data_IF_293685055368
#
_entry.id   IF_293685055368
#
_cell.length_a   1.000
_cell.length_b   1.000
_cell.length_c   1.000
_cell.angle_alpha   90.00
_cell.angle_beta   90.00
_cell.angle_gamma   90.00
#
_symmetry.space_group_name_H-M   'P 1'
#
loop_
_entity.id
_entity.type
_entity.pdbx_description
1 polymer ?
#
# COMPACT_ATOMS: atom_id res chain seq x y z
N UNK A 1 -26.87 -9.82 -21.59
CA UNK A 1 -26.69 -8.46 -21.89
C UNK A 1 -25.82 -8.29 -22.52
N UNK A 2 -25.12 -7.21 -23.32
CA UNK A 2 -23.85 -7.02 -24.07
C UNK A 2 -23.34 -6.25 -22.97
N UNK A 3 -21.78 -6.72 -23.09
CA UNK A 3 -20.71 -5.55 -22.25
C UNK A 3 -21.40 -4.22 -22.54
N UNK A 4 -21.09 -3.37 -21.60
CA UNK A 4 -20.82 -1.97 -21.53
C UNK A 4 -19.15 -1.92 -22.35
N UNK A 5 -19.23 -1.45 -23.89
CA UNK A 5 -17.97 -1.04 -23.94
C UNK A 5 -16.88 -0.39 -23.13
N UNK A 6 -15.58 -0.91 -23.53
CA UNK A 6 -14.61 0.06 -22.71
C UNK A 6 -14.40 1.43 -23.43
N UNK A 7 -14.72 2.55 -22.91
CA UNK A 7 -14.60 3.70 -22.82
C UNK A 7 -13.37 4.46 -23.31
N UNK A 8 -12.31 4.18 -23.03
CA UNK A 8 -10.72 3.99 -22.90
C UNK A 8 -10.53 3.70 -24.47
N UNK A 9 -9.50 4.64 -25.29
CA UNK A 9 -8.76 3.81 -26.56
C UNK A 9 -8.06 3.23 -25.92
N UNK A 10 -7.61 2.31 -27.17
CA UNK A 10 -6.29 1.19 -27.38
C UNK A 10 -5.58 1.37 -28.17
N UNK A 11 -4.20 2.40 -28.77
CA UNK A 11 -3.50 2.20 -27.22
C UNK A 11 -3.98 3.79 -26.60
N UNK A 12 -3.69 4.09 -25.16
CA UNK A 12 -3.99 5.24 -24.87
C UNK A 12 -2.78 6.54 -25.29
N UNK A 13 -3.30 7.73 -25.52
CA UNK A 13 -1.93 8.61 -26.15
C UNK A 13 -1.17 8.73 -24.58
N UNK A 14 -0.07 8.98 -25.36
CA UNK A 14 1.28 9.23 -24.15
C UNK A 14 0.73 10.49 -23.63
N UNK A 15 1.14 10.16 -22.24
CA UNK A 15 1.31 11.16 -21.48
C UNK A 15 2.70 12.03 -21.27
N UNK A 16 2.51 13.46 -21.45
CA UNK A 16 3.85 14.29 -21.38
C UNK A 16 4.51 13.94 -19.58
N UNK A 17 5.90 13.90 -20.87
CA UNK A 17 7.05 13.49 -19.56
C UNK A 17 7.28 13.83 -18.46
N UNK A 18 7.12 13.80 -17.26
CA UNK A 18 7.66 14.52 -15.80
C UNK A 18 6.41 15.76 -15.88
N UNK A 19 5.14 15.92 -15.84
CA UNK A 19 4.17 16.48 -15.67
C UNK A 19 3.09 16.04 -15.11
N UNK A 20 2.96 16.53 -14.30
CA UNK A 20 1.70 16.06 -13.36
C UNK A 20 0.13 16.94 -14.11
N UNK A 21 -0.48 16.08 -14.68
CA UNK A 21 -1.28 15.70 -15.19
C UNK A 21 -2.97 16.53 -14.37
N UNK A 22 -3.63 17.45 -13.80
CA UNK A 22 -4.91 17.53 -12.75
C UNK A 22 -5.63 16.70 -14.05
N UNK A 23 -6.27 14.91 -13.70
CA UNK A 23 -7.51 14.14 -14.33
C UNK A 23 -6.87 13.60 -15.65
N UNK A 24 -5.50 13.26 -15.00
CA UNK A 24 -4.90 12.50 -16.79
C UNK A 24 -4.88 12.65 -18.25
N UNK A 25 -5.32 11.55 -18.76
CA UNK A 25 -6.30 11.86 -20.37
C UNK A 25 -6.81 12.94 -20.37
N UNK A 26 -8.26 13.05 -19.53
CA UNK A 26 -9.14 13.83 -19.53
C UNK A 26 -10.22 12.96 -20.14
N UNK A 27 -10.24 11.70 -20.33
CA UNK A 27 -10.84 10.58 -20.94
C UNK A 27 -11.85 9.87 -19.90
N UNK A 28 -11.80 10.36 -18.41
CA UNK A 28 -12.91 9.64 -17.27
C UNK A 28 -14.35 10.15 -17.80
N UNK A 29 -15.32 9.44 -17.80
CA UNK A 29 -16.29 9.36 -17.49
C UNK A 29 -17.26 10.03 -16.88
N UNK A 30 -18.05 11.21 -16.87
CA UNK A 30 -18.84 11.16 -15.81
C UNK A 30 -19.84 10.24 -14.75
N UNK A 31 -19.94 10.09 -13.23
CA UNK A 31 -20.33 9.29 -12.86
C UNK A 31 -21.91 9.28 -13.11
N UNK A 32 -22.12 8.46 -13.53
CA UNK A 32 -24.10 8.21 -13.82
C UNK A 32 -24.75 7.96 -12.43
N UNK A 33 -25.82 9.13 -12.75
CA UNK A 33 -26.67 8.99 -11.42
C UNK A 33 -26.81 7.72 -11.06
N UNK A 34 -27.16 6.82 -9.51
CA UNK A 34 -27.45 5.93 -8.89
C UNK A 34 -27.03 4.80 -9.61
N UNK A 35 -25.89 4.75 -10.28
CA UNK A 35 -24.97 3.69 -10.28
C UNK A 35 -23.61 3.21 -9.50
N UNK A 36 -22.62 3.62 -9.11
CA UNK A 36 -21.51 3.44 -7.98
C UNK A 36 -21.60 4.30 -6.99
N UNK A 37 -22.86 5.32 -6.55
CA UNK A 37 -22.94 6.00 -5.79
C UNK A 37 -23.06 4.86 -4.38
N UNK A 38 -22.33 5.86 -3.46
CA UNK A 38 -22.02 4.93 -1.85
C UNK A 38 -20.44 3.98 -1.89
N UNK A 39 -20.46 3.75 -3.30
CA UNK A 39 -18.74 2.72 -3.69
C UNK A 39 -17.86 2.94 -2.76
N UNK A 40 -16.87 2.68 -2.15
CA UNK A 40 -15.87 2.67 -1.67
C UNK A 40 -14.98 1.64 -1.05
N UNK A 41 -13.68 1.95 -1.72
CA UNK A 41 -12.44 1.14 -1.24
C UNK A 41 -12.42 1.56 0.32
N UNK A 42 -13.03 0.10 0.38
CA UNK A 42 -13.01 -0.09 2.32
C UNK A 42 -11.33 -0.56 2.67
N UNK A 43 -11.16 -1.64 1.83
CA UNK A 43 -9.25 -2.52 2.35
C UNK A 43 -8.89 -3.17 1.34
N UNK A 44 -7.62 -3.35 1.34
CA UNK A 44 -7.06 -4.04 1.26
C UNK A 44 -6.32 -5.29 1.88
N UNK A 45 -5.95 -6.38 1.37
CA UNK A 45 -5.95 -7.77 2.07
C UNK A 45 -4.30 -8.03 1.55
N UNK A 46 -3.50 -8.57 2.73
CA UNK A 46 -2.37 -9.11 2.55
C UNK A 46 -1.74 -10.14 3.18
N UNK A 47 -1.57 -11.13 2.72
CA UNK A 47 -1.37 -12.21 3.42
C UNK A 47 0.18 -12.36 4.00
N UNK A 48 0.14 -12.61 5.18
CA UNK A 48 1.16 -12.54 6.27
C UNK A 48 1.72 -14.41 6.49
N UNK A 49 2.82 -14.08 6.81
CA UNK A 49 3.50 -15.53 7.45
C UNK A 49 3.09 -15.83 8.73
N UNK A 50 3.72 -14.44 10.11
CA UNK A 50 3.66 -14.58 11.18
C UNK A 50 3.14 -13.17 11.65
N UNK A 51 1.55 -13.42 11.99
CA UNK A 51 1.16 -12.21 12.84
C UNK A 51 1.83 -11.47 14.14
N UNK A 52 2.41 -12.24 14.87
CA UNK A 52 3.44 -11.79 15.67
C UNK A 52 4.19 -10.83 15.13
N UNK A 53 4.79 -10.90 14.13
CA UNK A 53 5.60 -9.64 13.19
C UNK A 53 5.23 -8.93 12.60
N UNK A 54 3.85 -9.16 12.00
CA UNK A 54 3.30 -8.31 11.37
C UNK A 54 2.51 -7.20 12.13
N UNK A 55 1.75 -7.90 13.17
CA UNK A 55 1.02 -6.84 14.38
C UNK A 55 2.10 -6.20 14.99
N UNK A 56 3.13 -6.79 15.12
CA UNK A 56 4.41 -5.66 15.86
C UNK A 56 4.64 -4.10 14.83
N UNK A 57 4.76 -4.14 13.74
CA UNK A 57 4.95 -3.32 12.82
C UNK A 57 3.36 -2.17 11.80
N UNK A 58 2.21 -3.27 12.08
CA UNK A 58 1.65 -2.63 11.64
C UNK A 58 0.74 -1.64 13.11
N UNK A 59 0.55 -1.87 14.12
CA UNK A 59 0.00 -1.89 15.56
C UNK A 59 1.29 -1.05 16.02
N UNK A 60 2.87 -1.34 16.40
CA UNK A 60 3.53 -0.30 17.03
C UNK A 60 3.90 0.14 16.48
N UNK A 61 4.35 0.03 15.33
CA UNK A 61 5.09 0.59 14.40
C UNK A 61 4.70 1.46 13.94
N UNK A 62 3.80 1.16 13.05
CA UNK A 62 2.87 2.27 12.12
C UNK A 62 1.22 2.96 12.61
N UNK A 63 1.68 2.83 14.17
CA UNK A 63 0.45 3.09 14.72
C UNK A 63 -0.96 2.88 14.42
N UNK A 64 -1.33 1.78 13.62
CA UNK A 64 -2.38 1.09 13.77
C UNK A 64 -3.41 -0.05 14.82
N UNK A 65 -4.65 0.29 14.91
CA UNK A 65 -5.27 -0.78 16.00
C UNK A 65 -6.22 -1.66 15.39
N UNK A 66 -6.36 -2.45 15.82
CA UNK A 66 -7.08 -4.01 15.64
C UNK A 66 -8.67 -3.09 15.84
N UNK A 67 -9.46 -3.53 14.48
CA UNK A 67 -10.98 -3.36 14.57
C UNK A 67 -11.68 -4.65 14.91
N UNK A 68 -11.35 -5.75 14.40
CA UNK A 68 -11.23 -6.80 15.31
C UNK A 68 -10.53 -8.04 13.98
N UNK A 69 -10.28 -8.94 14.91
CA UNK A 69 -9.66 -10.12 14.65
C UNK A 69 -10.52 -11.78 14.80
N UNK A 70 -10.35 -12.60 13.78
CA UNK A 70 -11.39 -13.54 13.51
C UNK A 70 -10.43 -15.15 13.00
N UNK A 71 -10.79 -15.93 13.86
CA UNK A 71 -10.38 -17.36 13.09
C UNK A 71 -11.50 -17.73 12.36
N UNK A 72 -11.35 -18.02 11.38
CA UNK A 72 -12.09 -19.24 10.36
C UNK A 72 -12.16 -20.10 10.14
N UNK A 73 -11.13 -20.82 11.09
CA UNK A 73 -10.76 -22.38 10.37
C UNK A 73 -9.20 -22.18 10.54
N UNK A 74 -9.57 -22.51 9.01
CA UNK A 74 -7.87 -22.67 8.49
C UNK A 74 -6.88 -21.01 8.04
N UNK A 75 -7.83 -19.98 8.48
CA UNK A 75 -6.84 -18.86 8.92
C UNK A 75 -7.79 -18.09 9.77
N UNK A 76 -6.54 -16.89 10.29
CA UNK A 76 -6.93 -15.81 10.91
C UNK A 76 -6.97 -14.84 10.04
N UNK A 77 -7.60 -13.66 10.13
CA UNK A 77 -7.98 -12.37 9.80
C UNK A 77 -7.98 -11.55 10.75
N UNK A 78 -6.95 -10.42 10.62
CA UNK A 78 -6.79 -8.88 10.96
C UNK A 78 -7.55 -7.70 10.29
N UNK A 79 -8.53 -7.51 10.78
CA UNK A 79 -8.74 -6.04 10.35
C UNK A 79 -8.37 -4.69 11.11
N UNK A 80 -7.17 -4.21 10.65
CA UNK A 80 -6.15 -2.50 11.17
C UNK A 80 -6.76 -1.89 10.37
N UNK A 81 -6.46 -0.61 11.00
CA UNK A 81 -7.24 0.74 10.81
C UNK A 81 -6.45 1.77 11.42
N UNK A 82 -6.24 2.77 10.98
CA UNK A 82 -6.05 4.36 12.47
C UNK A 82 -6.79 4.47 12.99
N UNK A 83 -7.33 5.19 14.42
CA UNK A 83 -7.80 5.61 15.13
C UNK A 83 -8.07 6.96 14.64
N UNK A 84 -8.88 7.96 15.10
CA UNK A 84 -9.60 8.84 14.35
C UNK A 84 -9.41 10.11 14.73
N UNK A 85 -10.07 9.65 16.48
CA UNK A 85 -9.88 10.65 17.11
C UNK A 85 -9.03 10.71 18.37
N UNK A 86 -8.42 11.74 19.20
CA UNK A 86 -7.71 11.56 20.94
C UNK A 86 -8.21 10.52 21.46
N UNK A 87 -9.60 10.53 21.72
CA UNK A 87 -9.78 8.97 22.52
C UNK A 87 -9.92 8.20 21.89
N UNK A 88 -10.13 7.44 21.32
CA UNK A 88 -9.54 6.35 20.20
C UNK A 88 -8.20 5.82 19.83
N UNK A 89 -7.34 6.95 19.89
CA UNK A 89 -5.56 6.95 19.94
C UNK A 89 -5.14 6.50 22.22
N UNK A 90 -6.03 7.01 22.85
CA UNK A 90 -5.92 6.64 24.17
C UNK A 90 -6.20 5.69 24.33
N UNK A 91 -7.53 4.94 23.80
CA UNK A 91 -7.76 4.04 24.08
C UNK A 91 -8.34 3.07 22.92
N UNK A 92 -7.45 1.67 23.06
CA UNK A 92 -7.83 0.93 21.68
C UNK A 92 -9.09 0.37 21.57
N UNK A 93 -9.78 0.11 22.61
CA UNK A 93 -10.78 -0.85 23.12
C UNK A 93 -11.90 -0.01 22.50
N UNK A 94 -11.83 1.55 22.37
CA UNK A 94 -12.93 2.00 22.12
C UNK A 94 -13.28 2.64 20.44
N UNK A 95 -12.10 2.42 20.22
CA UNK A 95 -11.44 2.36 18.24
C UNK A 95 -11.93 1.57 17.64
N UNK A 96 -11.99 0.23 18.74
CA UNK A 96 -12.51 -1.39 17.88
C UNK A 96 -14.00 -0.87 18.00
N UNK A 97 -15.15 -0.76 18.94
CA UNK A 97 -16.23 -0.71 19.41
C UNK A 97 -16.54 -0.12 18.59
N UNK A 98 -16.37 1.28 18.70
CA UNK A 98 -16.72 2.47 17.73
C UNK A 98 -16.67 1.81 16.18
N UNK A 99 -15.48 1.02 15.39
CA UNK A 99 -15.54 0.77 14.44
C UNK A 99 -16.20 -0.27 13.74
N UNK A 100 -16.19 -1.35 14.87
CA UNK A 100 -16.53 -2.97 14.28
C UNK A 100 -18.24 -2.70 13.39
N UNK A 101 -19.32 -1.88 14.40
CA UNK A 101 -20.42 -2.02 13.48
C UNK A 101 -20.59 -2.18 12.12
N UNK A 102 -21.57 -2.76 11.57
CA UNK A 102 -21.64 -3.31 10.16
C UNK A 102 -21.65 -2.04 8.95
N UNK A 103 -22.29 -1.32 9.86
CA UNK A 103 -22.82 0.27 9.16
C UNK A 103 -21.32 1.16 9.37
N UNK A 104 -20.33 1.43 9.84
CA UNK A 104 -19.62 1.97 10.31
C UNK A 104 -18.25 1.40 9.94
N UNK A 105 -17.97 -0.05 9.93
CA UNK A 105 -16.97 -1.02 9.24
C UNK A 105 -17.11 -1.10 7.52
N UNK A 106 -18.23 -1.41 7.23
CA UNK A 106 -18.06 -1.32 5.54
C UNK A 106 -18.13 -0.05 4.47
N UNK A 107 -18.10 1.10 5.75
CA UNK A 107 -18.10 2.62 4.99
C UNK A 107 -16.80 3.03 5.63
N UNK A 108 -15.91 2.95 6.81
CA UNK A 108 -14.76 3.03 7.03
C UNK A 108 -13.82 2.98 5.84
N UNK A 109 -12.79 3.72 5.62
CA UNK A 109 -11.71 3.91 4.63
C UNK A 109 -10.28 3.60 5.44
N UNK A 110 -9.25 3.03 4.47
CA UNK A 110 -7.90 2.74 4.60
C UNK A 110 -7.97 1.56 5.68
N UNK A 111 -8.93 0.73 5.26
CA UNK A 111 -8.67 -0.57 6.70
C UNK A 111 -7.28 -1.16 5.77
N UNK A 112 -6.48 -2.41 6.74
CA UNK A 112 -5.73 -3.12 5.96
C UNK A 112 -6.53 -4.42 6.76
N UNK A 113 -6.53 -5.56 5.69
CA UNK A 113 -7.11 -7.10 6.02
C UNK A 113 -5.77 -7.68 6.41
N UNK A 114 -4.90 -8.16 7.31
CA UNK A 114 -3.92 -9.14 7.29
C UNK A 114 -4.67 -10.49 7.42
N UNK A 115 -4.31 -11.64 6.20
CA UNK A 115 -4.46 -13.13 6.47
C UNK A 115 -3.36 -13.81 6.86
N UNK A 116 -3.27 -14.38 7.57
CA UNK A 116 -2.45 -15.49 8.66
C UNK A 116 -3.30 -16.81 8.21
N UNK A 117 -2.49 -17.47 7.55
CA UNK A 117 -2.75 -19.31 7.45
C UNK A 117 -1.91 -20.05 8.56
N UNK A 118 -2.67 -20.58 9.22
CA UNK A 118 -2.53 -21.19 9.99
C UNK A 118 -1.09 -22.30 10.10
N UNK A 119 0.00 -22.01 10.96
CA UNK A 119 1.04 -23.27 10.83
C UNK A 119 2.26 -22.29 9.47
N UNK A 120 1.93 -21.51 9.19
CA UNK A 120 2.87 -20.53 8.33
C UNK A 120 4.20 -19.95 8.92
N UNK A 121 3.52 -19.49 10.38
CA UNK A 121 4.53 -18.88 10.96
C UNK A 121 5.75 -19.86 11.71
N UNK A 122 5.74 -21.05 11.43
CA UNK A 122 6.30 -22.22 11.85
C UNK A 122 7.20 -22.43 10.58
N UNK A 123 7.16 -22.18 9.40
CA UNK A 123 7.86 -22.36 8.46
C UNK A 123 8.84 -21.07 8.56
N UNK A 124 10.38 -21.48 7.65
CA UNK A 124 10.94 -20.51 6.94
C UNK A 124 10.19 -19.41 6.30
N UNK A 125 11.40 -18.54 5.64
CA UNK A 125 10.99 -17.44 4.79
C UNK A 125 10.86 -18.19 3.44
N UNK A 126 11.96 -18.94 3.25
CA UNK A 126 12.37 -20.16 2.38
C UNK A 126 11.37 -20.83 2.01
N UNK A 127 10.76 -21.55 3.07
CA UNK A 127 10.07 -22.85 2.70
C UNK A 127 8.57 -22.06 2.23
N UNK A 128 7.93 -21.17 3.10
CA UNK A 128 7.09 -20.04 2.87
C UNK A 128 7.39 -18.69 2.28
N UNK A 129 7.45 -18.69 1.13
CA UNK A 129 8.37 -17.52 0.66
C UNK A 129 6.57 -16.44 -0.27
N UNK A 130 5.99 -15.73 0.37
CA UNK A 130 5.21 -14.35 0.00
C UNK A 130 5.99 -14.12 -1.38
N UNK A 131 5.09 -12.93 -2.51
CA UNK A 131 5.73 -12.53 -3.42
C UNK A 131 4.77 -10.90 -3.02
N UNK A 132 6.01 -10.29 -2.78
CA UNK A 132 5.37 -8.91 -2.79
C UNK A 132 5.40 -8.01 -4.30
N UNK A 133 5.13 -8.72 -5.35
CA UNK A 133 4.93 -8.03 -6.52
C UNK A 133 5.58 -6.91 -7.28
N UNK A 134 6.82 -6.71 -6.42
CA UNK A 134 8.15 -6.15 -7.44
C UNK A 134 9.25 -6.92 -7.69
N UNK A 135 8.87 -8.28 -7.82
CA UNK A 135 10.31 -9.19 -8.22
C UNK A 135 9.84 -10.48 -9.21
N UNK A 136 10.48 -10.23 -10.72
CA UNK A 136 10.03 -10.78 -11.29
C UNK A 136 10.32 -12.40 -10.99
N UNK A 137 9.59 -13.52 -11.27
CA UNK A 137 8.75 -13.66 -12.73
C UNK A 137 7.28 -12.82 -12.09
N UNK A 138 6.99 -12.81 -10.81
CA UNK A 138 5.54 -12.72 -10.07
C UNK A 138 5.53 -11.13 -9.89
N UNK A 139 5.23 -10.34 -10.83
CA UNK A 139 5.12 -8.98 -11.04
C UNK A 139 3.51 -8.66 -10.98
N UNK A 140 3.22 -7.98 -9.81
CA UNK A 140 1.62 -7.56 -9.80
C UNK A 140 1.95 -6.45 -8.71
N UNK A 141 1.06 -7.07 -7.36
CA UNK A 141 1.08 -5.69 -6.63
C UNK A 141 2.21 -4.60 -6.52
N UNK A 142 2.32 -3.38 -6.15
CA UNK A 142 3.11 -2.53 -6.15
C UNK A 142 3.69 -2.29 -4.39
N UNK A 143 2.61 -1.69 -3.67
CA UNK A 143 3.12 -1.40 -2.32
C UNK A 143 2.08 -0.71 -1.75
N UNK A 144 2.19 -0.81 -0.43
CA UNK A 144 1.03 0.53 0.19
C UNK A 144 1.43 1.78 0.42
N UNK A 145 0.64 2.48 0.55
CA UNK A 145 0.63 3.81 0.71
C UNK A 145 0.64 4.42 1.97
N UNK A 146 1.37 5.15 3.07
CA UNK A 146 1.39 5.95 4.47
C UNK A 146 1.44 7.39 4.04
N UNK A 147 0.57 8.18 4.58
CA UNK A 147 0.80 9.65 4.78
C UNK A 147 1.57 9.88 5.98
N UNK A 148 2.65 10.18 5.79
CA UNK A 148 3.55 10.62 7.48
C UNK A 148 3.90 12.21 7.59
N UNK A 149 3.72 13.11 9.00
CA UNK A 149 4.10 14.15 8.62
C UNK A 149 5.59 14.59 8.61
N UNK A 150 6.63 13.52 8.72
CA UNK A 150 7.57 14.02 8.24
C UNK A 150 8.60 12.77 7.97
N UNK A 151 8.70 12.50 6.27
CA UNK A 151 9.16 10.91 5.86
C UNK A 151 10.79 10.68 6.37
N UNK A 152 11.58 11.81 6.72
CA UNK A 152 12.98 11.39 7.60
C UNK A 152 13.00 10.92 8.88
N UNK A 153 11.91 11.77 9.68
CA UNK A 153 11.47 10.80 10.88
C UNK A 153 10.87 9.53 11.01
N UNK A 154 9.74 9.72 10.42
CA UNK A 154 9.45 8.36 10.51
C UNK A 154 10.34 7.68 9.78
N UNK A 155 10.77 7.61 9.12
CA UNK A 155 12.21 6.73 8.81
C UNK A 155 12.77 5.80 9.70
N UNK A 156 13.76 6.86 10.22
CA UNK A 156 14.57 7.32 11.42
C UNK A 156 14.21 6.36 12.56
N UNK A 157 12.68 6.58 12.74
CA UNK A 157 12.37 5.66 13.55
C UNK A 157 12.02 3.83 13.24
N UNK A 158 11.43 3.92 12.00
CA UNK A 158 11.62 2.38 11.52
C UNK A 158 13.01 2.17 11.83
N UNK A 159 13.93 2.11 11.07
CA UNK A 159 15.61 2.24 10.86
C UNK A 159 15.76 1.64 12.76
N UNK A 160 15.66 2.59 13.50
CA UNK A 160 15.94 2.23 14.97
C UNK A 160 15.34 0.97 15.16
N UNK A 161 14.19 0.64 14.80
CA UNK A 161 13.03 -0.61 15.36
C UNK A 161 13.67 -1.78 14.36
N UNK A 162 15.04 -1.87 13.42
CA UNK A 162 15.14 -2.52 12.64
C UNK A 162 14.29 -3.03 11.31
N UNK A 163 13.72 -2.14 10.88
CA UNK A 163 13.19 -2.35 9.79
C UNK A 163 13.73 -1.84 8.83
N UNK A 164 13.67 -2.58 7.89
CA UNK A 164 15.02 -2.28 6.64
C UNK A 164 14.13 -1.27 5.68
N UNK A 165 14.56 0.01 5.73
CA UNK A 165 14.52 0.84 4.39
C UNK A 165 15.46 0.41 3.01
N UNK A 166 14.25 0.46 2.16
CA UNK A 166 14.70 0.16 0.70
C UNK A 166 15.34 1.39 0.07
N UNK A 167 14.44 2.75 0.40
CA UNK A 167 14.83 3.82 -0.17
C UNK A 167 14.64 5.12 0.61
N UNK A 168 15.54 6.17 0.51
CA UNK A 168 15.78 6.81 2.17
C UNK A 168 15.40 7.90 1.21
N UNK A 169 15.06 9.33 1.96
CA UNK A 169 14.62 10.60 1.25
C UNK A 169 15.78 11.21 0.32
N UNK A 170 15.09 11.97 -0.29
CA UNK A 170 16.66 12.90 -1.37
C UNK A 170 16.89 12.11 -2.17
N UNK A 171 16.53 10.03 -2.08
CA UNK A 171 16.79 9.55 -3.39
C UNK A 171 16.21 9.58 -4.75
N UNK A 172 16.45 9.99 -5.57
CA UNK A 172 15.77 9.85 -6.72
C UNK A 172 16.30 9.36 -7.89
N UNK A 173 16.19 8.25 -8.04
CA UNK A 173 17.56 7.58 -8.75
C UNK A 173 16.38 6.42 -9.80
N UNK A 174 16.64 6.02 -10.47
CA UNK A 174 16.25 5.18 -11.40
C UNK A 174 15.98 3.86 -11.13
N UNK A 175 16.84 3.11 -10.24
CA UNK A 175 17.16 2.07 -9.47
C UNK A 175 16.00 1.76 -8.46
N UNK A 176 15.56 3.33 -7.91
CA UNK A 176 13.93 3.10 -6.87
C UNK A 176 12.98 3.48 -7.51
N UNK A 177 12.51 3.20 -8.59
CA UNK A 177 11.23 3.06 -9.32
C UNK A 177 11.02 1.06 -9.78
N UNK A 178 9.94 1.03 -8.83
CA UNK A 178 9.94 -0.35 -9.23
C UNK A 178 9.55 -1.36 -10.67
N UNK A 179 10.50 -0.72 -11.30
CA UNK A 179 10.82 -1.23 -13.05
C UNK A 179 12.27 -2.22 -12.83
N UNK A 180 11.85 -3.74 -13.25
CA UNK A 180 12.67 -5.18 -13.01
C UNK A 180 13.88 -4.80 -14.04
N UNK A 181 14.80 -5.58 -13.56
CA UNK A 181 15.63 -5.46 -14.59
C UNK A 181 15.66 -6.54 -16.49
N UNK A 182 14.46 -7.54 -15.15
CA UNK A 182 14.15 -8.50 -16.17
C UNK A 182 13.27 -7.92 -17.38
N UNK A 183 12.45 -6.87 -16.63
CA UNK A 183 11.64 -6.07 -17.66
C UNK A 183 12.44 -5.81 -18.78
N UNK A 184 13.35 -4.82 -18.33
CA UNK A 184 14.34 -4.21 -19.08
C UNK A 184 14.86 -4.78 -20.27
N UNK A 185 15.68 -5.94 -19.59
CA UNK A 185 16.80 -6.87 -20.88
C UNK A 185 15.87 -7.66 -21.04
N UNK A 186 14.68 -8.12 -21.21
CA UNK A 186 13.67 -8.77 -22.28
C UNK A 186 13.13 -8.64 -22.81
N UNK A 187 12.61 -7.37 -22.86
CA UNK A 187 11.78 -6.53 -23.66
C UNK A 187 12.71 -5.15 -23.78
N UNK A 188 13.07 -4.74 -23.04
CA UNK A 188 13.55 -3.59 -23.29
C UNK A 188 12.90 -2.65 -23.27
N UNK A 189 12.48 -2.56 -22.75
CA UNK A 189 11.44 -1.47 -21.95
C UNK A 189 11.46 -1.27 -20.46
N UNK A 190 10.86 -0.01 -20.05
CA UNK A 190 10.87 0.86 -18.79
C UNK A 190 12.72 1.63 -18.85
N UNK A 191 13.25 1.65 -19.95
CA UNK A 191 14.44 2.29 -20.05
C UNK A 191 14.27 3.65 -20.22
N UNK A 192 15.74 4.11 -19.76
CA UNK A 192 15.97 5.97 -20.18
C UNK A 192 16.24 6.70 -18.43
N UNK A 193 15.91 7.87 -18.66
CA UNK A 193 16.57 8.72 -17.21
C UNK A 193 14.93 9.17 -17.12
N UNK A 194 14.92 9.49 -15.44
CA UNK A 194 13.69 10.00 -15.03
C UNK A 194 13.37 11.45 -15.22
N UNK A 195 12.00 11.42 -15.47
CA UNK A 195 11.87 13.13 -15.72
C UNK A 195 12.33 14.16 -14.13
N UNK A 196 12.57 15.17 -14.73
CA UNK A 196 12.99 15.88 -13.67
C UNK A 196 11.63 16.29 -12.28
N UNK A 197 10.17 16.41 -13.16
CA UNK A 197 9.13 16.82 -12.24
C UNK A 197 8.85 15.27 -11.66
N UNK A 198 9.21 14.44 -12.05
CA UNK A 198 9.04 12.95 -11.18
C UNK A 198 10.23 12.79 -10.40
N UNK A 199 11.64 13.19 -10.35
CA UNK A 199 12.76 12.77 -9.53
C UNK A 199 12.39 13.89 -8.30
N UNK A 200 11.88 14.72 -8.71
CA UNK A 200 11.22 15.97 -7.62
C UNK A 200 10.29 15.45 -6.88
N UNK A 201 9.22 14.94 -7.29
CA UNK A 201 8.36 13.82 -6.19
C UNK A 201 8.91 12.63 -5.70
N UNK A 202 9.88 11.62 -6.50
CA UNK A 202 10.28 10.51 -5.61
C UNK A 202 11.35 10.88 -5.13
N UNK A 203 12.15 12.10 -5.00
CA UNK A 203 12.88 12.19 -4.23
C UNK A 203 12.59 12.90 -2.49
N UNK A 204 10.64 13.19 -2.16
CA UNK A 204 10.13 13.36 -1.56
C UNK A 204 9.91 11.84 -0.18
N UNK A 205 9.51 10.86 -0.91
CA UNK A 205 9.01 9.67 -0.37
C UNK A 205 10.19 8.72 0.01
N UNK A 206 9.41 7.82 1.26
CA UNK A 206 10.59 6.79 1.51
C UNK A 206 10.15 5.15 1.45
N UNK A 207 10.66 4.50 1.17
CA UNK A 207 10.50 2.93 1.06
C UNK A 207 10.89 2.58 2.41
N UNK A 208 10.01 1.11 3.05
CA UNK A 208 10.64 0.02 3.83
C UNK A 208 10.37 -0.81 3.39
N UNK A 209 10.52 -2.00 3.86
CA UNK A 209 10.14 -3.15 4.16
C UNK A 209 9.47 -3.82 5.18
N UNK A 210 8.04 -4.33 5.04
CA UNK A 210 7.47 -4.57 6.27
C UNK A 210 7.63 -6.47 6.57
N UNK A 211 7.25 -7.26 7.81
CA UNK A 211 8.17 -8.48 7.69
C UNK A 211 7.91 -9.96 6.65
N UNK A 212 7.01 -9.29 5.47
CA UNK A 212 6.74 -10.32 5.02
C UNK A 212 7.19 -9.83 3.21
N UNK A 213 8.05 -8.15 3.28
CA UNK A 213 8.25 -8.45 1.59
C UNK A 213 7.52 -7.43 1.43
N UNK A 214 6.43 -7.12 1.73
CA UNK A 214 5.85 -5.54 1.00
C UNK A 214 6.38 -4.66 1.42
N UNK A 215 6.09 -4.01 0.14
CA UNK A 215 6.71 -2.36 0.05
C UNK A 215 5.72 -1.02 0.86
N UNK A 216 6.35 -0.65 1.78
CA UNK A 216 5.89 0.41 2.21
C UNK A 216 6.11 1.97 2.06
N UNK A 217 5.30 2.73 1.15
CA UNK A 217 5.60 3.81 1.11
C UNK A 217 4.75 4.71 2.23
N UNK A 218 6.49 5.93 2.36
CA UNK A 218 6.07 7.04 3.04
C UNK A 218 5.81 8.37 2.40
N UNK A 219 4.94 8.58 2.41
CA UNK A 219 4.24 9.91 1.86
C UNK A 219 4.43 11.17 2.53
N UNK A 220 4.97 12.42 2.54
CA UNK A 220 4.81 13.40 3.39
C UNK A 220 3.50 13.93 3.12
N UNK A 221 2.83 14.22 4.14
CA UNK A 221 1.01 14.96 4.32
C UNK A 221 1.22 16.28 3.35
N UNK A 222 2.29 17.02 3.50
CA UNK A 222 2.78 18.36 2.76
C UNK A 222 4.02 17.97 1.46
N UNK A 223 3.57 17.68 0.69
CA UNK A 223 4.45 17.55 -0.60
C UNK A 223 5.00 18.79 -1.20
N UNK A 224 5.64 18.89 -1.08
CA UNK A 224 6.91 20.17 -1.61
C UNK A 224 6.37 20.26 -3.63
#
# INVERSE_FOLDING_TARGET
>A
MTPVPNSFPSPLPPLPVGIHLPGGHGLDPSVPPNTTQGFHLNHLMLRIRDPSESLHFYIDLMGLRTVFAMNTGPCSIYYLGHPQTDAERADPKLYAQNTVSNDVLTTTKGLIELVHIHGTEKLSKEEYKLHNGNVAPFLGFGHVGFTVPDVPIALERLRESGVKVLKDVGVAERENVPITEWEMEKFGVGIGELAEGYRHVLSQIGFVEDPNGYWIELVPQNMK
#
